data_IF_769465884530
#
_entry.id   IF_769465884530
#
_cell.length_a   1.000
_cell.length_b   1.000
_cell.length_c   1.000
_cell.angle_alpha   90.00
_cell.angle_beta   90.00
_cell.angle_gamma   90.00
#
_symmetry.space_group_name_H-M   'P 1'
#
loop_
_entity.id
_entity.type
_entity.pdbx_description
1 polymer ?
#
# COMPACT_ATOMS: atom_id res chain seq x y z
N UNK A 1 6.93 10.60 24.43
CA UNK A 1 7.89 10.30 22.78
C UNK A 1 6.29 9.06 22.33
N UNK A 2 6.12 8.70 23.55
CA UNK A 2 4.47 7.11 23.24
C UNK A 2 3.08 8.05 22.47
N UNK A 3 2.92 9.12 23.11
CA UNK A 3 1.49 9.63 22.03
C UNK A 3 1.76 9.86 21.12
N UNK A 4 3.25 9.98 20.35
CA UNK A 4 3.28 10.33 18.84
C UNK A 4 3.01 9.13 18.15
N UNK A 5 3.56 8.33 18.61
CA UNK A 5 3.50 6.68 18.29
C UNK A 5 2.15 5.94 18.07
N UNK A 6 1.50 6.53 19.05
CA UNK A 6 -0.06 5.78 18.90
C UNK A 6 -0.76 6.63 18.39
N UNK A 7 -0.65 8.15 17.93
CA UNK A 7 -1.36 8.66 16.64
C UNK A 7 -1.21 8.60 15.55
N UNK A 8 0.34 8.16 15.35
CA UNK A 8 0.46 8.12 13.94
C UNK A 8 0.10 6.34 12.97
N UNK A 9 0.10 5.31 14.59
CA UNK A 9 -0.96 4.03 14.34
C UNK A 9 -1.84 4.61 14.00
N UNK A 10 -2.76 5.03 14.98
CA UNK A 10 -4.00 5.20 14.45
C UNK A 10 -4.72 5.67 13.40
N UNK A 11 -3.71 7.09 12.87
CA UNK A 11 -3.97 7.24 11.60
C UNK A 11 -3.80 6.59 10.29
N UNK A 12 -2.89 6.08 10.24
CA UNK A 12 -2.36 4.69 9.28
C UNK A 12 -3.99 3.60 9.68
N UNK A 13 -4.49 3.21 10.96
CA UNK A 13 -5.39 2.51 10.76
C UNK A 13 -6.93 2.77 10.58
N UNK A 14 -7.11 3.97 10.51
CA UNK A 14 -8.22 4.67 10.61
C UNK A 14 -8.41 5.32 8.98
N UNK A 15 -7.60 5.37 8.27
CA UNK A 15 -7.54 6.21 7.27
C UNK A 15 -7.86 7.39 6.99
N UNK A 16 -7.87 8.18 8.46
CA UNK A 16 -8.25 9.68 8.54
C UNK A 16 -7.47 10.98 7.49
N UNK A 17 -7.48 10.99 6.63
CA UNK A 17 -6.92 11.79 5.85
C UNK A 17 -6.07 11.24 4.48
N UNK A 18 -6.37 10.40 3.74
CA UNK A 18 -6.37 9.64 2.53
C UNK A 18 -6.61 8.41 2.47
N UNK A 19 -6.67 8.08 1.46
CA UNK A 19 -7.80 6.93 0.75
C UNK A 19 -6.51 6.52 0.19
N UNK A 20 -6.64 4.45 0.38
CA UNK A 20 -6.01 3.48 0.08
C UNK A 20 -5.93 3.43 -1.67
N UNK A 21 -6.91 4.04 -2.16
CA UNK A 21 -7.24 4.22 -3.61
C UNK A 21 -6.39 4.60 -4.47
N UNK A 22 -6.14 5.70 -3.66
CA UNK A 22 -5.52 7.33 -4.44
C UNK A 22 -3.87 7.05 -4.16
N UNK A 23 -3.61 6.20 -2.88
CA UNK A 23 -2.02 5.68 -1.97
C UNK A 23 -1.59 4.90 -3.21
N UNK A 24 -2.05 3.84 -3.80
CA UNK A 24 -2.08 2.64 -4.74
C UNK A 24 -2.05 3.32 -6.15
N UNK A 25 -3.02 3.94 -6.48
CA UNK A 25 -2.81 4.74 -7.25
C UNK A 25 -1.64 5.76 -8.35
N UNK A 26 -0.96 6.80 -7.43
CA UNK A 26 -0.03 7.81 -7.19
C UNK A 26 1.27 6.65 -7.37
N UNK A 27 1.32 5.60 -6.43
CA UNK A 27 2.73 4.53 -6.29
C UNK A 27 2.71 3.89 -7.91
N UNK A 28 1.86 3.89 -8.31
CA UNK A 28 1.77 2.55 -9.40
C UNK A 28 1.81 3.56 -10.29
N UNK A 29 1.35 4.32 -10.96
CA UNK A 29 1.71 5.60 -11.84
C UNK A 29 2.99 6.03 -11.81
N UNK A 30 3.60 6.37 -10.75
CA UNK A 30 4.89 6.58 -10.46
C UNK A 30 5.59 5.46 -10.80
N UNK A 31 5.71 4.44 -10.34
CA UNK A 31 6.29 3.13 -10.61
C UNK A 31 6.29 2.59 -12.14
N UNK A 32 5.55 3.10 -12.86
CA UNK A 32 5.18 2.89 -14.31
C UNK A 32 6.03 3.80 -14.73
N UNK A 33 5.90 5.22 -14.84
CA UNK A 33 6.44 6.50 -15.52
C UNK A 33 8.22 5.70 -15.11
N UNK A 34 8.61 5.19 -13.76
CA UNK A 34 9.80 5.19 -13.63
C UNK A 34 10.33 3.91 -14.63
N UNK A 35 9.85 2.66 -14.50
CA UNK A 35 9.87 1.35 -15.42
C UNK A 35 9.39 1.67 -16.97
N UNK A 36 8.82 2.59 -17.91
CA UNK A 36 8.22 2.96 -18.82
C UNK A 36 8.32 4.32 -19.13
N UNK A 37 8.86 4.73 -20.05
CA UNK A 37 8.67 5.81 -20.72
C UNK A 37 7.25 6.05 -21.57
N UNK A 38 6.63 7.17 -21.14
CA UNK A 38 5.80 7.47 -22.34
C UNK A 38 4.29 6.23 -22.39
N UNK A 39 3.84 5.69 -21.45
CA UNK A 39 2.94 4.97 -21.38
C UNK A 39 1.62 4.87 -20.46
N UNK A 40 0.38 5.51 -20.67
CA UNK A 40 -0.52 5.13 -20.34
C UNK A 40 -1.35 3.90 -20.11
N UNK A 41 -0.81 3.69 -18.60
CA UNK A 41 -1.84 2.42 -18.41
C UNK A 41 -2.98 2.48 -17.19
N UNK A 42 -4.17 1.85 -16.52
CA UNK A 42 -4.65 1.59 -15.71
C UNK A 42 -4.44 0.72 -14.70
N UNK A 43 -4.11 0.81 -13.70
CA UNK A 43 -3.53 -0.33 -12.86
C UNK A 43 -4.98 -2.02 -12.67
N UNK A 44 -6.12 -0.98 -12.97
CA UNK A 44 -7.21 -2.26 -13.26
C UNK A 44 -7.01 -2.88 -14.10
N UNK A 45 -6.52 -2.44 -15.13
CA UNK A 45 -6.24 -3.41 -16.87
C UNK A 45 -4.94 -3.87 -16.90
N UNK A 46 -3.94 -4.10 -15.44
CA UNK A 46 -3.43 -4.76 -15.60
C UNK A 46 -3.29 -6.37 -14.63
N UNK A 47 -3.39 -7.50 -16.07
CA UNK A 47 -3.82 -8.64 -15.20
C UNK A 47 -1.93 -9.18 -14.49
N UNK A 48 -2.39 -10.12 -13.12
CA UNK A 48 -1.25 -10.73 -12.39
C UNK A 48 -1.39 -12.29 -12.51
N UNK A 49 -0.34 -12.90 -13.75
CA UNK A 49 -0.40 -14.44 -14.32
C UNK A 49 0.64 -14.80 -13.60
N UNK A 50 0.36 -16.19 -12.97
CA UNK A 50 1.65 -17.07 -12.73
C UNK A 50 1.45 -18.53 -13.62
N UNK A 51 2.55 -17.95 -14.23
CA UNK A 51 2.45 -19.08 -15.39
C UNK A 51 1.01 -18.61 -16.33
N UNK A 52 0.59 -19.86 -16.60
CA UNK A 52 -0.94 -20.11 -17.54
C UNK A 52 -2.27 -19.35 -16.66
N UNK A 53 -1.98 -19.40 -15.26
CA UNK A 53 -3.14 -19.13 -14.55
C UNK A 53 -2.80 -17.67 -14.50
N UNK A 54 -4.10 -16.85 -14.13
CA UNK A 54 -4.28 -15.54 -13.73
C UNK A 54 -5.13 -15.40 -12.21
N UNK A 55 -4.42 -14.74 -11.51
CA UNK A 55 -4.63 -14.50 -10.18
C UNK A 55 -5.38 -13.56 -9.85
N UNK A 56 -4.98 -12.50 -10.48
CA UNK A 56 -6.14 -10.98 -9.91
C UNK A 56 -5.64 -9.72 -10.69
N UNK A 57 -6.11 -8.86 -10.79
CA UNK A 57 -5.26 -7.60 -11.27
C UNK A 57 -4.27 -6.73 -10.37
N UNK A 58 -3.64 -6.54 -10.67
CA UNK A 58 -2.96 -5.35 -9.50
C UNK A 58 -3.41 -4.20 -9.03
N UNK A 59 -4.60 -3.58 -9.74
CA UNK A 59 -5.28 -2.83 -8.33
C UNK A 59 -5.80 -3.35 -7.22
N UNK A 60 -6.33 -4.34 -7.46
CA UNK A 60 -6.89 -5.64 -5.95
C UNK A 60 -5.59 -5.85 -5.63
N UNK A 61 -4.77 -6.37 -6.26
CA UNK A 61 -2.86 -7.22 -5.51
C UNK A 61 -2.66 -5.97 -4.48
N UNK A 62 -2.58 -5.01 -5.32
CA UNK A 62 -1.85 -3.40 -4.65
C UNK A 62 -2.46 -2.56 -3.57
N UNK A 63 -4.03 -2.63 -3.46
CA UNK A 63 -4.49 -2.75 -2.43
C UNK A 63 -4.70 -3.26 -1.08
N UNK A 64 -4.80 -4.90 -1.51
CA UNK A 64 -4.67 -5.70 -0.19
C UNK A 64 -3.07 -5.65 -0.21
N UNK A 65 -1.99 -5.86 -0.87
CA UNK A 65 -0.87 -5.48 -0.19
C UNK A 65 -0.49 -4.25 0.28
N UNK A 66 -0.81 -3.26 0.20
CA UNK A 66 -0.65 -1.82 0.99
C UNK A 66 -1.47 -1.90 2.32
N UNK A 67 -2.36 -2.60 2.55
CA UNK A 67 -3.05 -2.87 3.54
C UNK A 67 -2.27 -3.68 4.83
N UNK A 68 -1.72 -4.73 4.02
CA UNK A 68 -0.68 -5.30 5.22
C UNK A 68 0.17 -4.88 5.39
N UNK A 69 1.26 -4.00 4.30
CA UNK A 69 2.28 -3.12 5.02
C UNK A 69 2.20 -2.06 6.20
N UNK A 70 0.87 -1.47 5.96
CA UNK A 70 0.43 -0.64 6.74
C UNK A 70 0.28 -1.57 8.11
N UNK A 71 -0.58 -2.74 7.89
CA UNK A 71 -0.34 -3.73 9.17
C UNK A 71 1.19 -3.87 10.05
N UNK A 72 1.96 -4.27 8.98
CA UNK A 72 2.86 -4.69 9.55
C UNK A 72 4.17 -3.64 9.92
N UNK A 73 4.14 -2.41 9.28
CA UNK A 73 4.73 -0.83 9.99
C UNK A 73 3.55 -0.94 11.47
N UNK A 74 2.50 -0.88 11.68
CA UNK A 74 1.39 -0.85 13.30
C UNK A 74 2.29 -1.97 14.09
N UNK A 75 2.66 -3.07 13.40
CA UNK A 75 3.33 -4.30 14.80
C UNK A 75 4.83 -3.60 14.98
N UNK A 76 5.27 -3.30 13.64
CA UNK A 76 6.84 -2.84 14.22
C UNK A 76 6.64 -1.46 15.45
N UNK A 77 5.71 -0.88 15.34
CA UNK A 77 5.28 0.52 16.36
C UNK A 77 5.07 0.30 17.43
N UNK A 78 3.91 -1.14 17.39
CA UNK A 78 4.10 -1.54 18.82
C UNK A 78 5.28 -2.22 19.04
N UNK A 79 6.15 -3.05 18.73
CA UNK A 79 7.16 -3.61 19.81
C UNK A 79 8.38 -2.40 19.60
N UNK A 80 8.17 -1.14 19.78
CA UNK A 80 8.87 -0.10 20.85
C UNK A 80 8.06 0.69 21.75
N UNK A 81 6.43 -0.23 22.19
CA UNK A 81 6.04 -0.35 23.01
C UNK A 81 6.08 -0.88 24.17
N UNK A 82 6.69 -1.99 23.62
CA UNK A 82 6.87 -3.18 24.89
C UNK A 82 8.63 -3.37 24.97
N UNK A 83 8.71 -2.55 25.06
CA UNK A 83 10.23 -2.32 25.48
C UNK A 83 10.94 -1.25 26.64
N UNK A 84 9.38 -0.81 26.86
CA UNK A 84 9.78 -0.07 28.19
C UNK A 84 8.90 -1.17 29.27
#
# INVERSE_FOLDING_TARGET
MENKLKEVKEFLLQGKGYDVSDVVNDATVETFDELFEDWDFFSEDIDLNWGEDSLTNLDKFSKVFCQKVIKQVCSIIDSFEEKE
#
